data_IF_895126643483
#
_entry.id   IF_895126643483
#
_cell.length_a   1.000
_cell.length_b   1.000
_cell.length_c   1.000
_cell.angle_alpha   90.00
_cell.angle_beta   90.00
_cell.angle_gamma   90.00
#
_symmetry.space_group_name_H-M   'P 1'
#
loop_
_entity.id
_entity.type
_entity.pdbx_description
1 polymer ?
#
# COMPACT_ATOMS: atom_id res chain seq x y z
N UNK A 1 -8.91 -3.14 -6.52
CA UNK A 1 -8.42 -4.30 -6.80
C UNK A 1 -9.11 -4.65 -8.12
N UNK A 2 -8.89 -4.97 -9.27
CA UNK A 2 -9.17 -5.03 -11.00
C UNK A 2 -10.68 -5.27 -10.45
N UNK A 3 -10.65 -6.47 -10.03
CA UNK A 3 -12.07 -6.50 -9.82
C UNK A 3 -13.06 -6.22 -9.10
N UNK A 4 -13.15 -5.25 -8.25
CA UNK A 4 -14.14 -4.01 -7.84
C UNK A 4 -14.03 -4.46 -6.44
N UNK A 5 -13.36 -5.34 -5.47
CA UNK A 5 -13.88 -5.89 -4.40
C UNK A 5 -12.78 -5.08 -3.17
N UNK A 6 -12.31 -4.55 -3.70
CA UNK A 6 -11.70 -3.83 -2.73
C UNK A 6 -10.96 -2.30 -2.82
N UNK A 7 -10.66 -1.62 -1.91
CA UNK A 7 -10.26 -0.25 -2.26
C UNK A 7 -8.79 -0.21 -1.45
N UNK A 8 -7.56 -0.37 -2.24
CA UNK A 8 -5.82 -0.07 -1.95
C UNK A 8 -5.99 1.94 -1.39
N UNK A 9 -5.87 1.74 -0.59
CA UNK A 9 -5.09 3.35 -0.15
C UNK A 9 -3.96 3.19 0.69
N UNK A 10 -3.68 4.87 1.12
CA UNK A 10 -2.49 5.31 1.93
C UNK A 10 -3.09 6.07 3.04
N UNK A 11 -2.36 5.53 3.94
CA UNK A 11 -2.92 6.50 5.36
C UNK A 11 -1.71 6.53 6.35
N UNK A 12 -1.50 7.95 6.36
CA UNK A 12 -0.53 7.72 7.37
C UNK A 12 -1.40 7.45 8.91
N UNK A 13 -0.51 7.00 9.95
CA UNK A 13 -0.62 6.97 11.57
C UNK A 13 -0.78 8.41 11.97
N UNK A 14 -1.79 8.43 13.18
CA UNK A 14 -1.91 9.88 13.86
C UNK A 14 -0.35 9.69 14.81
N UNK A 15 0.43 8.76 14.86
CA UNK A 15 1.74 9.19 15.62
C UNK A 15 2.76 8.62 14.89
N UNK A 16 3.13 8.77 13.35
CA UNK A 16 4.25 8.41 12.85
C UNK A 16 3.79 9.12 11.31
N UNK A 17 4.90 10.25 10.94
CA UNK A 17 4.82 10.35 9.40
C UNK A 17 4.97 9.73 8.48
N UNK A 18 5.05 8.07 8.96
CA UNK A 18 4.91 6.84 8.17
C UNK A 18 4.05 6.85 7.04
N UNK A 19 3.86 6.64 5.93
CA UNK A 19 2.81 5.76 5.06
C UNK A 19 2.48 4.71 4.68
N UNK A 20 2.03 3.69 5.03
CA UNK A 20 1.20 2.53 4.57
C UNK A 20 0.29 2.45 3.95
N UNK A 21 0.22 1.35 2.87
CA UNK A 21 -0.82 0.60 2.17
C UNK A 21 -1.64 0.04 3.07
N UNK A 22 -3.08 0.24 2.75
CA UNK A 22 -4.07 -0.19 3.33
C UNK A 22 -4.72 -1.25 2.26
N UNK A 23 -5.48 -2.19 2.56
CA UNK A 23 -7.00 -2.84 1.95
C UNK A 23 -8.06 -2.72 2.53
N UNK A 24 -9.08 -1.71 2.13
CA UNK A 24 -10.51 -1.91 2.41
C UNK A 24 -10.99 -2.74 1.73
N UNK A 25 -11.51 -3.65 2.00
CA UNK A 25 -12.96 -4.71 2.03
C UNK A 25 -13.85 -4.12 1.51
N UNK A 26 -14.57 -4.30 0.34
CA UNK A 26 -15.91 -2.86 0.37
C UNK A 26 -16.94 -4.09 0.52
N UNK A 27 -17.15 -5.17 0.50
CA UNK A 27 -18.39 -5.82 1.21
C UNK A 27 -18.50 -6.02 2.25
N UNK A 28 -16.96 -5.77 3.63
CA UNK A 28 -17.18 -6.03 5.01
C UNK A 28 -17.04 -4.38 5.39
N UNK A 29 -16.09 -3.54 5.10
CA UNK A 29 -16.14 -2.47 5.40
C UNK A 29 -14.69 -2.51 6.30
N UNK A 30 -13.83 -3.56 6.12
CA UNK A 30 -12.81 -3.60 7.10
C UNK A 30 -11.68 -3.60 6.26
N UNK A 31 -10.82 -2.82 7.03
CA UNK A 31 -9.16 -2.34 6.56
C UNK A 31 -8.73 -3.52 7.27
N UNK A 32 -7.56 -3.93 6.05
CA UNK A 32 -6.41 -4.55 6.82
C UNK A 32 -5.19 -3.98 6.30
N UNK A 33 -3.92 -3.85 7.05
CA UNK A 33 -2.59 -2.96 6.87
C UNK A 33 -2.02 -3.71 5.85
N UNK A 34 -1.40 -3.94 4.62
CA UNK A 34 -0.52 -4.51 3.75
C UNK A 34 1.07 -4.29 3.90
N UNK A 35 1.53 -3.28 4.37
CA UNK A 35 2.57 -3.11 4.84
C UNK A 35 2.84 -2.74 6.06
N UNK A 36 4.07 -2.59 6.63
CA UNK A 36 4.83 -1.90 7.95
C UNK A 36 6.03 -1.01 7.39
N UNK A 37 5.67 -0.07 6.49
CA UNK A 37 7.30 0.95 6.02
C UNK A 37 7.46 1.77 7.25
N UNK A 38 9.13 2.02 7.60
CA UNK A 38 9.11 2.89 8.95
C UNK A 38 10.46 3.49 8.35
N UNK A 39 9.85 4.30 7.46
CA UNK A 39 10.62 5.12 6.91
C UNK A 39 9.49 6.53 6.64
N UNK A 40 10.49 7.73 6.82
CA UNK A 40 9.84 8.87 6.79
C UNK A 40 10.00 9.66 5.02
N UNK A 41 10.25 8.59 3.97
CA UNK A 41 10.04 9.10 2.81
C UNK A 41 8.47 9.74 2.16
N UNK A 42 8.47 10.48 1.38
CA UNK A 42 6.98 10.68 1.28
C UNK A 42 6.86 9.99 -0.16
N UNK A 43 5.45 9.36 0.39
CA UNK A 43 5.19 8.51 -1.38
C UNK A 43 3.86 9.44 -1.81
N UNK A 44 3.94 9.74 -3.41
CA UNK A 44 2.84 10.57 -3.59
C UNK A 44 1.74 9.94 -4.75
N UNK A 45 2.38 8.46 -5.70
CA UNK A 45 1.24 8.08 -6.09
C UNK A 45 1.74 6.39 -6.36
N UNK A 46 0.90 5.57 -6.64
CA UNK A 46 0.95 4.36 -6.28
C UNK A 46 -0.34 3.45 -7.88
N UNK A 47 0.20 2.38 -8.24
CA UNK A 47 -0.12 1.72 -8.88
C UNK A 47 -0.56 0.70 -8.37
N UNK A 48 -1.02 -0.25 -8.77
CA UNK A 48 -1.77 -1.91 -8.37
C UNK A 48 -2.15 -2.64 -9.98
N UNK A 49 -1.21 -3.86 -9.65
CA UNK A 49 -1.24 -4.75 -11.20
C UNK A 49 -2.64 -4.98 -11.38
N UNK A 50 -2.67 -5.64 -12.19
CA UNK A 50 -4.26 -5.95 -13.11
C UNK A 50 -4.41 -7.09 -12.20
N UNK A 51 -3.42 -7.87 -11.79
CA UNK A 51 -3.62 -9.43 -11.12
C UNK A 51 -3.58 -9.02 -9.73
N UNK A 52 -3.63 -7.94 -9.03
CA UNK A 52 -3.66 -7.50 -7.70
C UNK A 52 -2.76 -7.54 -7.05
N UNK A 53 -1.77 -8.27 -7.63
CA UNK A 53 -0.60 -8.99 -6.58
C UNK A 53 0.22 -8.10 -6.03
N UNK A 54 0.84 -6.84 -6.86
CA UNK A 54 1.93 -6.10 -6.54
C UNK A 54 1.01 -4.52 -6.68
N UNK A 55 2.24 -3.72 -5.55
CA UNK A 55 1.85 -2.27 -5.96
C UNK A 55 3.61 -2.00 -6.27
N UNK A 56 3.06 -1.12 -6.97
CA UNK A 56 4.08 -0.48 -7.44
C UNK A 56 3.97 1.58 -6.65
N UNK A 57 4.94 1.78 -6.55
CA UNK A 57 4.62 3.36 -6.30
C UNK A 57 6.26 4.50 -6.08
N UNK A 58 6.06 5.32 -6.23
CA UNK A 58 7.02 6.03 -6.10
C UNK A 58 7.07 6.82 -5.04
N UNK A 59 8.60 6.47 -4.47
CA UNK A 59 9.03 7.22 -3.22
C UNK A 59 10.33 7.71 -3.51
N UNK A 60 9.72 9.39 -2.80
CA UNK A 60 10.77 9.90 -2.93
C UNK A 60 11.69 10.17 -1.23
N UNK A 61 12.82 9.94 -1.29
CA UNK A 61 13.83 10.11 -0.53
C UNK A 61 14.85 10.84 -1.19
N UNK A 62 15.96 11.82 -0.71
CA UNK A 62 16.86 12.47 -1.46
C UNK A 62 17.89 11.70 -1.94
N UNK A 63 17.76 10.37 -2.07
CA UNK A 63 18.23 8.94 -2.77
C UNK A 63 17.15 8.28 -3.01
N UNK A 64 16.15 7.86 -4.44
CA UNK A 64 15.22 7.37 -4.35
C UNK A 64 15.78 5.19 -4.72
N UNK A 65 15.21 4.75 -4.43
CA UNK A 65 14.61 3.39 -4.54
C UNK A 65 13.45 2.78 -4.79
N UNK A 66 13.65 1.80 -6.01
CA UNK A 66 12.42 1.33 -6.36
C UNK A 66 12.39 -0.26 -5.68
N UNK A 67 11.30 -0.60 -4.95
CA UNK A 67 10.87 -1.48 -4.14
C UNK A 67 9.30 -2.67 -4.79
N UNK A 68 9.71 -3.59 -5.17
CA UNK A 68 8.90 -4.95 -5.23
C UNK A 68 8.03 -5.45 -3.54
N UNK A 69 6.63 -5.45 -3.51
CA UNK A 69 6.22 -6.18 -2.59
C UNK A 69 5.10 -6.97 -3.03
N UNK A 70 5.29 -8.35 -2.49
CA UNK A 70 4.58 -8.89 -2.58
C UNK A 70 3.50 -9.50 -1.56
N UNK A 71 2.21 -9.32 -1.95
CA UNK A 71 0.97 -9.94 -1.23
C UNK A 71 0.38 -11.05 -1.38
N UNK A 72 1.34 -11.95 -0.73
CA UNK A 72 0.99 -13.45 -0.50
C UNK A 72 -0.23 -13.67 0.96
N UNK A 73 -0.97 -14.44 0.51
CA UNK A 73 -2.59 -14.56 1.87
C UNK A 73 -1.85 -15.62 2.80
N UNK A 74 -1.38 -16.10 3.55
CA UNK A 74 -1.83 -17.68 4.43
C UNK A 74 -2.80 -17.67 4.59
N UNK A 75 -3.11 -19.32 4.29
CA UNK A 75 -4.45 -19.71 4.44
C UNK A 75 -5.08 -20.04 5.89
#
# INVERSE_FOLDING_TARGET
MPNGHGLVYMQAGEATPWQDFWLLNLKTMKSRRLTELNDRATMRTFDVTADGKHIVFDRQQDNSAVVLIDLHTSR
#
